data_IF_027061155126
#
_entry.id   IF_027061155126
#
_cell.length_a   1.000
_cell.length_b   1.000
_cell.length_c   1.000
_cell.angle_alpha   90.00
_cell.angle_beta   90.00
_cell.angle_gamma   90.00
#
_symmetry.space_group_name_H-M   'P 1'
#
loop_
_entity.id
_entity.type
_entity.pdbx_description
1 polymer ?
#
# COMPACT_ATOMS: atom_id res chain seq x y z
N UNK A 1 -5.50 39.33 11.91
CA UNK A 1 -4.64 38.00 11.25
C UNK A 1 -4.80 38.05 9.81
N UNK A 2 -3.78 38.15 9.32
CA UNK A 2 -4.01 38.14 7.86
C UNK A 2 -4.22 36.58 7.07
N UNK A 3 -4.68 35.96 6.67
CA UNK A 3 -4.97 34.88 6.41
C UNK A 3 -3.86 34.93 5.44
N UNK A 4 -3.39 33.44 5.40
CA UNK A 4 -2.04 33.20 4.36
C UNK A 4 -2.79 33.16 3.16
N UNK A 5 -2.30 33.75 2.24
CA UNK A 5 -2.89 33.45 0.73
C UNK A 5 -2.49 32.09 0.34
N UNK A 6 -3.40 30.93 -0.50
CA UNK A 6 -3.21 30.29 -0.79
C UNK A 6 -2.33 30.26 -2.61
N UNK A 7 -0.79 29.68 -1.93
CA UNK A 7 0.04 29.95 -3.04
C UNK A 7 -1.02 28.93 -4.52
N UNK A 8 -0.44 29.18 -5.43
CA UNK A 8 -0.86 28.50 -6.84
C UNK A 8 -0.36 26.95 -6.78
N UNK A 9 -1.51 25.83 -6.56
CA UNK A 9 -0.96 24.58 -7.06
C UNK A 9 -0.55 24.55 -7.76
N UNK A 10 0.97 23.49 -7.81
CA UNK A 10 1.62 23.41 -8.70
C UNK A 10 1.43 21.44 -8.91
N UNK A 11 1.30 21.00 -9.74
CA UNK A 11 1.43 19.39 -9.53
C UNK A 11 2.01 18.83 -11.19
N UNK A 12 2.85 18.15 -10.97
CA UNK A 12 3.78 17.38 -12.02
C UNK A 12 3.90 15.65 -11.67
N UNK A 13 2.84 15.39 -13.18
CA UNK A 13 3.65 13.98 -12.86
C UNK A 13 4.42 13.79 -13.98
N UNK A 14 5.34 12.85 -13.95
CA UNK A 14 6.78 12.42 -14.63
C UNK A 14 6.48 10.66 -14.74
N UNK A 15 6.53 10.80 -15.98
CA UNK A 15 5.97 9.51 -16.86
C UNK A 15 7.98 8.69 -17.32
N UNK A 16 8.53 8.15 -15.98
CA UNK A 16 9.33 7.68 -16.51
C UNK A 16 9.67 6.97 -17.44
N UNK A 17 9.13 6.08 -17.99
CA UNK A 17 9.21 5.21 -19.15
C UNK A 17 8.91 6.01 -20.45
N UNK A 18 8.00 6.91 -20.76
CA UNK A 18 7.91 8.01 -21.47
C UNK A 18 8.73 9.03 -21.82
N UNK A 19 9.38 8.87 -20.66
CA UNK A 19 10.16 10.16 -20.79
C UNK A 19 9.78 11.63 -20.83
N UNK A 20 8.67 11.36 -19.97
CA UNK A 20 7.63 12.31 -20.25
C UNK A 20 7.11 13.19 -19.35
N UNK A 21 6.74 14.39 -18.90
CA UNK A 21 6.20 14.90 -17.71
C UNK A 21 4.92 15.86 -18.30
N UNK A 22 4.03 15.75 -17.05
CA UNK A 22 3.05 16.27 -17.29
C UNK A 22 2.33 17.50 -16.06
N UNK A 23 2.62 18.93 -16.49
CA UNK A 23 2.71 19.88 -15.28
C UNK A 23 1.34 20.24 -15.37
N UNK A 24 0.44 20.69 -14.30
CA UNK A 24 -0.54 21.22 -14.13
C UNK A 24 -0.69 22.67 -12.94
N UNK A 25 -0.89 23.34 -13.35
CA UNK A 25 -1.27 24.71 -12.38
C UNK A 25 -2.13 24.51 -12.10
N UNK A 26 -2.71 24.36 -11.31
CA UNK A 26 -4.42 24.73 -10.52
C UNK A 26 -4.75 26.25 -10.70
N UNK A 27 -5.96 26.40 -10.92
CA UNK A 27 -6.44 27.57 -11.32
C UNK A 27 -6.66 28.59 -10.19
N UNK A 28 -6.05 30.28 -10.09
CA UNK A 28 -5.92 30.42 -8.94
C UNK A 28 -7.34 31.40 -8.55
N UNK A 29 -7.92 31.63 -7.19
CA UNK A 29 -8.85 32.08 -6.92
C UNK A 29 -9.49 33.24 -7.11
N UNK A 30 -8.78 33.67 -8.02
CA UNK A 30 -8.96 35.46 -8.70
C UNK A 30 -7.98 34.98 -10.37
N UNK A 31 -9.59 34.92 -11.19
CA UNK A 31 -9.57 34.69 -12.95
C UNK A 31 -8.76 35.71 -13.29
N UNK A 32 -7.56 35.56 -13.68
CA UNK A 32 -7.22 36.22 -15.11
C UNK A 32 -5.84 36.79 -14.26
N UNK A 33 -5.56 36.46 -13.60
CA UNK A 33 -3.94 37.63 -13.03
C UNK A 33 -2.53 36.67 -13.84
N UNK A 34 -1.63 38.17 -14.37
CA UNK A 34 -0.76 36.97 -15.11
C UNK A 34 0.53 36.02 -14.15
N UNK A 35 0.62 34.97 -14.75
CA UNK A 35 1.46 34.16 -14.45
C UNK A 35 2.93 34.04 -15.14
N UNK A 36 4.24 33.78 -14.73
CA UNK A 36 5.13 33.48 -15.00
C UNK A 36 5.76 31.97 -14.94
N UNK A 37 6.20 31.88 -15.89
CA UNK A 37 6.13 30.36 -15.68
C UNK A 37 7.70 30.06 -15.82
N UNK A 38 9.04 29.38 -14.75
CA UNK A 38 10.09 29.75 -15.14
C UNK A 38 10.18 27.71 -14.78
N UNK A 39 10.99 27.16 -15.80
CA UNK A 39 11.30 26.02 -16.74
C UNK A 39 12.34 25.63 -16.52
N UNK A 40 13.45 25.07 -15.86
CA UNK A 40 15.07 24.93 -15.33
C UNK A 40 15.09 23.36 -15.01
N UNK A 41 16.16 22.81 -15.79
CA UNK A 41 16.08 21.25 -15.85
C UNK A 41 16.34 20.73 -14.48
N UNK A 42 16.38 21.46 -13.07
CA UNK A 42 16.57 20.56 -12.01
C UNK A 42 15.27 21.56 -10.86
N UNK A 43 14.88 22.76 -11.55
CA UNK A 43 13.39 22.82 -10.76
C UNK A 43 12.33 23.59 -11.57
N UNK A 44 11.40 24.25 -10.88
CA UNK A 44 9.98 24.61 -11.71
C UNK A 44 9.57 26.07 -10.86
N UNK A 45 9.53 27.27 -11.57
CA UNK A 45 9.36 28.23 -10.46
C UNK A 45 8.29 28.91 -11.28
N UNK A 46 6.62 28.99 -10.62
CA UNK A 46 5.50 29.72 -10.70
C UNK A 46 5.98 31.47 -10.26
N UNK A 47 5.26 32.26 -10.39
CA UNK A 47 5.48 33.82 -10.12
C UNK A 47 3.91 34.15 -10.45
N UNK A 48 3.65 34.23 -9.01
CA UNK A 48 2.23 35.15 -9.24
C UNK A 48 2.45 36.71 -8.72
N UNK A 49 1.38 37.74 -8.50
CA UNK A 49 1.85 38.79 -7.82
C UNK A 49 1.36 38.62 -6.33
N UNK A 50 0.62 37.29 -6.30
CA UNK A 50 1.19 36.86 -4.28
C UNK A 50 2.16 36.20 -4.29
N UNK A 51 2.99 35.84 -4.55
CA UNK A 51 3.86 35.13 -4.32
C UNK A 51 4.79 34.02 -5.58
N UNK A 52 5.92 33.69 -5.03
CA UNK A 52 6.58 32.64 -5.72
C UNK A 52 7.13 31.31 -4.97
N UNK A 53 5.67 30.51 -6.12
CA UNK A 53 5.92 28.79 -5.80
C UNK A 53 6.76 28.42 -6.61
N UNK A 54 8.16 27.75 -5.97
CA UNK A 54 8.88 27.28 -6.73
C UNK A 54 9.30 25.27 -6.58
N UNK A 55 9.33 24.85 -7.37
CA UNK A 55 9.21 22.94 -7.27
C UNK A 55 10.67 22.52 -7.76
N UNK A 56 11.31 21.57 -6.31
CA UNK A 56 12.77 21.29 -6.69
C UNK A 56 12.05 19.83 -7.12
N UNK A 57 13.27 19.39 -8.06
CA UNK A 57 13.02 17.98 -8.93
C UNK A 57 14.05 17.19 -7.94
N UNK A 58 13.82 15.55 -7.93
CA UNK A 58 14.95 14.60 -7.46
C UNK A 58 15.81 14.64 -8.13
N UNK A 59 17.11 14.66 -8.16
CA UNK A 59 18.05 14.35 -8.69
C UNK A 59 18.46 13.80 -10.05
N UNK A 60 17.16 12.29 -9.35
CA UNK A 60 16.90 11.17 -10.91
C UNK A 60 16.04 11.70 -12.02
N UNK A 61 15.59 13.08 -11.52
CA UNK A 61 15.01 13.78 -12.92
C UNK A 61 14.97 15.01 -13.18
N UNK A 62 15.22 14.98 -14.23
CA UNK A 62 15.42 16.43 -15.24
C UNK A 62 14.45 16.71 -16.13
N UNK A 63 14.21 18.02 -16.13
CA UNK A 63 13.35 18.44 -17.40
C UNK A 63 14.03 19.14 -18.16
N UNK A 64 13.42 19.31 -19.75
CA UNK A 64 13.72 19.62 -20.81
C UNK A 64 13.25 20.97 -21.25
N UNK A 65 13.32 21.99 -20.90
CA UNK A 65 12.72 23.27 -20.92
C UNK A 65 12.08 23.45 -22.53
N UNK A 66 13.07 23.14 -23.18
CA UNK A 66 13.53 23.60 -24.75
C UNK A 66 11.86 22.40 -25.83
N UNK A 67 11.29 21.46 -25.23
CA UNK A 67 10.46 20.78 -24.73
C UNK A 67 8.79 20.76 -25.10
N UNK A 68 8.61 22.24 -23.85
CA UNK A 68 7.67 22.72 -23.95
C UNK A 68 6.43 22.69 -24.92
N UNK A 69 5.21 21.86 -24.90
CA UNK A 69 4.41 22.31 -25.66
C UNK A 69 2.94 21.67 -24.84
N UNK A 70 1.84 21.64 -25.78
CA UNK A 70 0.69 21.50 -25.74
C UNK A 70 -0.06 22.28 -24.15
N UNK A 71 0.36 23.70 -24.20
CA UNK A 71 -0.04 24.27 -22.95
C UNK A 71 -1.56 24.47 -23.77
N UNK A 72 -2.65 24.26 -22.49
CA UNK A 72 -3.89 24.50 -22.68
C UNK A 72 -4.35 24.33 -21.68
N UNK A 73 -5.52 25.58 -21.31
CA UNK A 73 -6.30 25.58 -20.29
C UNK A 73 -7.31 24.98 -19.93
N UNK A 74 -7.73 24.16 -18.74
CA UNK A 74 -8.89 22.65 -18.61
C UNK A 74 -9.66 23.56 -17.74
N UNK A 75 -11.04 24.08 -18.00
CA UNK A 75 -11.73 24.17 -17.16
C UNK A 75 -12.22 23.46 -15.69
N UNK A 76 -11.89 24.46 -14.48
CA UNK A 76 -11.76 23.80 -13.54
C UNK A 76 -10.54 23.04 -12.80
N UNK A 77 -9.85 22.63 -13.75
CA UNK A 77 -8.23 22.05 -13.80
C UNK A 77 -6.56 22.83 -13.26
N UNK A 78 -7.19 23.93 -14.59
CA UNK A 78 -6.62 24.82 -14.70
C UNK A 78 -5.18 24.69 -15.96
N UNK A 79 -4.21 25.10 -15.57
CA UNK A 79 -3.18 25.28 -16.86
C UNK A 79 -2.14 24.21 -17.00
N UNK A 80 -2.76 23.37 -18.71
CA UNK A 80 -2.06 22.02 -18.59
C UNK A 80 -0.53 22.47 -19.21
N UNK A 81 0.44 21.89 -19.46
CA UNK A 81 1.77 21.82 -19.80
C UNK A 81 2.45 20.88 -20.26
N UNK A 82 3.04 20.13 -21.51
CA UNK A 82 3.79 18.98 -21.23
C UNK A 82 5.35 19.41 -21.77
N UNK A 83 6.05 18.79 -21.35
CA UNK A 83 7.26 18.68 -21.47
C UNK A 83 7.99 16.97 -21.93
N UNK A 84 9.38 17.11 -21.96
CA UNK A 84 10.01 15.58 -21.88
C UNK A 84 10.75 15.93 -20.81
N UNK A 85 11.08 15.34 -20.46
CA UNK A 85 11.97 14.35 -19.44
C UNK A 85 13.57 13.63 -19.10
N UNK A 86 13.76 13.45 -18.83
CA UNK A 86 15.41 12.25 -18.16
C UNK A 86 15.48 12.31 -17.07
N UNK A 87 14.41 11.18 -17.11
CA UNK A 87 14.68 10.46 -15.66
C UNK A 87 15.18 8.84 -15.78
N UNK A 88 16.07 8.70 -14.55
CA UNK A 88 16.65 7.73 -14.35
C UNK A 88 15.14 6.40 -14.83
N UNK A 89 15.95 5.09 -15.68
CA UNK A 89 14.54 4.09 -15.14
C UNK A 89 15.22 3.47 -13.96
N UNK A 90 14.06 3.22 -13.01
CA UNK A 90 14.26 2.72 -11.30
C UNK A 90 14.55 1.17 -11.67
N UNK A 91 15.88 0.71 -11.53
CA UNK A 91 16.56 -0.42 -11.90
C UNK A 91 16.11 -1.27 -10.98
N UNK A 92 15.49 -0.67 -10.00
CA UNK A 92 15.03 -1.63 -8.63
C UNK A 92 14.38 -1.03 -7.66
N UNK A 93 13.15 -1.53 -8.28
CA UNK A 93 11.42 -1.89 -7.83
C UNK A 93 11.87 -3.40 -6.90
N UNK A 94 12.38 -3.01 -5.81
CA UNK A 94 13.07 -3.52 -5.25
C UNK A 94 11.53 -3.48 -3.86
N UNK A 95 11.05 -4.95 -3.85
CA UNK A 95 9.54 -5.31 -2.86
C UNK A 95 10.02 -4.90 -1.32
N UNK A 96 9.40 -3.95 -1.11
CA UNK A 96 9.72 -3.39 0.62
C UNK A 96 9.82 -4.63 1.20
N UNK A 97 8.07 -5.60 0.64
CA UNK A 97 8.65 -7.11 1.67
C UNK A 97 9.49 -7.87 1.95
N UNK A 98 10.22 -7.72 0.63
CA UNK A 98 11.87 -7.93 0.62
C UNK A 98 12.82 -7.50 1.58
N UNK A 99 13.03 -5.81 1.44
CA UNK A 99 14.00 -5.00 2.16
C UNK A 99 14.14 -5.30 3.29
N UNK A 100 12.58 -5.15 4.37
CA UNK A 100 12.73 -5.17 5.84
C UNK A 100 13.36 -6.85 5.86
N UNK A 101 12.79 -7.54 5.69
CA UNK A 101 13.01 -9.13 5.77
C UNK A 101 14.38 -9.52 5.58
N UNK A 102 15.04 -8.91 4.40
CA UNK A 102 16.45 -9.41 3.79
C UNK A 102 17.62 -9.22 4.63
N UNK A 103 17.02 -8.69 5.91
CA UNK A 103 18.72 -8.34 7.03
C UNK A 103 18.75 -9.67 7.60
N UNK A 104 19.95 -9.84 7.82
CA UNK A 104 20.16 -11.32 9.03
C UNK A 104 20.18 -10.91 10.68
N UNK A 105 19.10 -9.63 10.89
CA UNK A 105 19.15 -9.38 12.68
C UNK A 105 17.59 -9.56 12.10
N UNK A 106 17.17 -9.34 13.61
CA UNK A 106 15.82 -9.78 14.23
C UNK A 106 14.85 -8.53 13.93
N UNK A 107 14.09 -9.13 13.54
CA UNK A 107 12.63 -8.11 13.54
C UNK A 107 11.99 -8.04 14.28
N UNK A 108 11.16 -6.53 14.19
CA UNK A 108 9.67 -6.63 15.24
C UNK A 108 8.74 -5.95 14.24
N UNK A 109 7.21 -6.90 14.68
CA UNK A 109 5.91 -6.85 14.42
C UNK A 109 5.48 -5.66 15.15
N UNK A 110 4.67 -4.59 14.57
CA UNK A 110 4.12 -3.76 15.24
C UNK A 110 2.37 -3.65 14.20
N UNK A 111 1.78 -3.79 15.09
CA UNK A 111 0.20 -3.14 14.79
C UNK A 111 0.17 -1.98 14.09
N UNK A 112 -0.18 -1.56 12.89
CA UNK A 112 0.31 -0.32 12.49
C UNK A 112 -0.77 0.66 12.86
N UNK A 113 -2.14 0.53 13.20
CA UNK A 113 -3.36 1.47 13.63
C UNK A 113 -2.60 2.06 14.89
N UNK A 114 -1.96 1.72 15.77
CA UNK A 114 -1.56 2.05 16.75
C UNK A 114 0.01 1.83 17.52
N UNK A 115 1.36 1.18 16.81
CA UNK A 115 2.60 0.89 16.98
C UNK A 115 2.35 -0.10 18.10
N UNK A 116 1.50 -0.57 18.39
CA UNK A 116 1.88 -1.75 19.57
C UNK A 116 3.04 -2.86 18.94
N UNK A 117 3.90 -3.59 20.13
CA UNK A 117 4.32 -4.72 19.48
C UNK A 117 3.75 -5.63 19.65
N UNK A 118 3.50 -6.46 18.73
CA UNK A 118 3.32 -7.81 18.38
C UNK A 118 3.77 -9.03 18.54
N UNK A 119 5.21 -8.76 17.77
CA UNK A 119 6.24 -10.26 18.10
C UNK A 119 7.70 -9.12 18.39
N UNK A 120 8.43 -9.21 19.37
CA UNK A 120 9.59 -8.71 19.41
C UNK A 120 10.79 -9.45 19.28
N UNK A 121 11.87 -8.35 18.51
CA UNK A 121 13.03 -9.12 18.24
C UNK A 121 13.07 -10.92 17.81
N UNK A 122 11.74 -11.04 16.68
CA UNK A 122 11.91 -11.82 16.01
C UNK A 122 12.99 -12.65 14.76
N UNK A 123 13.90 -13.47 15.25
CA UNK A 123 14.65 -13.91 14.14
C UNK A 123 14.11 -14.37 13.06
N UNK A 124 14.34 -13.89 11.34
CA UNK A 124 13.15 -14.86 10.17
C UNK A 124 14.85 -15.55 9.63
N UNK A 125 14.79 -16.48 9.76
CA UNK A 125 15.72 -17.57 8.82
C UNK A 125 15.98 -17.61 7.01
N UNK A 126 14.18 -17.90 6.86
CA UNK A 126 13.58 -17.70 6.14
C UNK A 126 12.64 -16.94 5.81
N UNK A 127 12.47 -16.04 4.61
CA UNK A 127 11.31 -15.71 4.00
C UNK A 127 11.46 -16.44 2.28
N UNK A 128 9.78 -16.75 2.45
CA UNK A 128 10.03 -17.63 1.20
C UNK A 128 8.00 -17.13 0.30
N UNK A 129 8.05 -16.76 -0.92
CA UNK A 129 7.01 -16.78 -1.46
C UNK A 129 6.29 -17.74 -1.42
N UNK A 130 4.74 -18.19 -0.99
CA UNK A 130 3.80 -19.14 -1.24
C UNK A 130 3.35 -18.61 -2.58
N UNK A 131 3.12 -19.83 -3.07
CA UNK A 131 2.18 -20.25 -4.45
C UNK A 131 0.85 -19.17 -4.51
N UNK A 132 0.43 -18.60 -5.23
CA UNK A 132 -0.32 -17.52 -5.27
C UNK A 132 -2.00 -18.24 -4.98
N UNK A 133 -2.49 -17.42 -4.26
CA UNK A 133 -4.21 -18.08 -3.48
C UNK A 133 -4.61 -18.20 -4.65
N UNK A 134 -4.95 -18.30 -5.85
CA UNK A 134 -5.25 -18.73 -6.78
C UNK A 134 -4.52 -20.03 -7.50
N UNK A 135 -3.50 -20.49 -7.09
CA UNK A 135 -2.99 -22.02 -7.83
C UNK A 135 -3.42 -22.88 -7.88
N UNK A 136 -4.41 -23.26 -6.69
CA UNK A 136 -5.36 -24.45 -7.30
C UNK A 136 -6.02 -24.21 -8.55
N UNK A 137 -6.64 -23.05 -8.75
CA UNK A 137 -7.33 -22.29 -10.22
C UNK A 137 -6.76 -22.55 -11.24
N UNK A 138 -5.35 -21.67 -11.24
CA UNK A 138 -4.27 -21.99 -12.15
C UNK A 138 -3.98 -23.72 -12.39
N UNK A 139 -3.77 -24.02 -11.55
CA UNK A 139 -3.42 -25.85 -11.66
C UNK A 139 -4.32 -26.80 -12.40
N UNK A 140 -5.53 -26.19 -12.05
CA UNK A 140 -6.78 -27.12 -12.62
C UNK A 140 -7.19 -26.62 -14.38
N UNK A 141 -6.94 -25.36 -14.56
CA UNK A 141 -6.57 -24.61 -15.79
C UNK A 141 -6.01 -25.02 -16.73
N UNK A 142 -4.45 -24.96 -16.10
CA UNK A 142 -3.64 -25.08 -16.98
C UNK A 142 -2.24 -26.32 -17.27
N UNK A 143 -2.43 -26.94 -16.04
CA UNK A 143 -1.67 -28.09 -15.68
C UNK A 143 -2.26 -29.21 -15.85
N UNK A 144 -1.44 -30.46 -16.64
CA UNK A 144 -1.63 -31.58 -16.92
C UNK A 144 -1.73 -32.70 -15.47
N UNK A 145 -1.48 -32.41 -14.37
CA UNK A 145 -1.21 -32.80 -13.42
C UNK A 145 -1.82 -32.09 -12.33
N UNK A 146 -2.42 -32.99 -11.19
CA UNK A 146 -2.84 -32.17 -10.28
C UNK A 146 -2.12 -31.74 -9.21
N UNK A 147 -2.42 -30.27 -8.49
CA UNK A 147 -1.85 -29.70 -7.30
C UNK A 147 -1.59 -30.69 -6.71
N UNK A 148 0.28 -30.33 -7.09
CA UNK A 148 0.98 -30.84 -5.92
C UNK A 148 0.66 -30.73 -4.43
N UNK A 149 0.04 -29.65 -4.36
CA UNK A 149 -0.09 -29.03 -2.68
C UNK A 149 -1.72 -28.93 -2.22
N UNK A 150 -2.67 -29.44 -3.21
CA UNK A 150 -3.63 -29.37 -2.77
C UNK A 150 -4.19 -30.40 -1.28
N UNK A 151 -3.61 -31.34 -0.39
CA UNK A 151 -3.63 -32.10 0.30
C UNK A 151 -2.52 -31.48 1.30
N UNK A 152 -1.38 -30.91 1.28
CA UNK A 152 -0.53 -30.15 2.00
C UNK A 152 -0.44 -29.05 2.96
N UNK A 153 -0.88 -28.58 3.99
CA UNK A 153 -1.21 -27.55 4.50
C UNK A 153 0.17 -26.62 4.57
N UNK A 154 1.04 -25.45 3.38
CA UNK A 154 1.92 -24.93 3.77
C UNK A 154 2.07 -24.46 4.89
N UNK A 155 2.75 -24.96 6.13
CA UNK A 155 3.14 -23.99 7.58
C UNK A 155 4.95 -23.45 7.47
N UNK A 156 4.88 -22.70 7.89
CA UNK A 156 5.78 -22.14 8.19
C UNK A 156 6.88 -22.92 9.51
N UNK A 157 7.94 -23.40 9.56
CA UNK A 157 8.70 -23.53 10.47
C UNK A 157 9.05 -22.47 11.55
N UNK A 158 9.46 -23.02 12.95
CA UNK A 158 9.87 -22.00 13.78
C UNK A 158 11.32 -21.06 12.43
N UNK A 159 10.88 -19.39 13.16
CA UNK A 159 11.71 -18.54 12.43
C UNK A 159 11.75 -18.85 10.88
N UNK A 160 10.75 -19.26 10.47
CA UNK A 160 10.29 -18.93 9.32
C UNK A 160 9.14 -17.84 8.85
N UNK A 161 9.03 -16.62 8.03
CA UNK A 161 7.94 -16.34 7.37
C UNK A 161 7.14 -16.72 6.04
N UNK A 162 6.01 -16.86 5.36
CA UNK A 162 6.02 -17.17 4.32
C UNK A 162 5.04 -15.86 3.79
N UNK A 163 5.09 -15.41 2.74
CA UNK A 163 4.55 -14.17 2.09
C UNK A 163 3.55 -14.49 0.94
N UNK A 164 2.45 -14.71 1.38
CA UNK A 164 1.36 -14.77 0.38
C UNK A 164 0.97 -12.72 -0.45
N UNK A 165 -0.29 -12.85 -1.30
CA UNK A 165 -0.57 -11.86 -2.06
C UNK A 165 -0.92 -10.62 -1.08
N UNK A 166 -1.85 -10.89 0.04
CA UNK A 166 -2.04 -9.91 0.93
C UNK A 166 -1.48 -10.31 2.59
N UNK A 167 -0.82 -10.78 2.79
CA UNK A 167 -0.27 -11.54 4.41
C UNK A 167 1.25 -12.71 4.48
N UNK A 168 1.25 -12.41 5.73
CA UNK A 168 2.63 -13.12 5.95
C UNK A 168 1.31 -14.01 6.89
N UNK A 169 2.44 -15.57 6.84
CA UNK A 169 2.26 -16.67 7.44
C UNK A 169 3.52 -16.50 8.15
N UNK A 170 3.51 -17.00 9.75
CA UNK A 170 4.44 -16.97 10.64
C UNK A 170 4.17 -17.97 11.92
N UNK A 171 5.27 -18.87 11.86
CA UNK A 171 5.08 -20.03 12.82
C UNK A 171 4.97 -19.09 14.67
N UNK A 172 3.91 -18.46 15.15
CA UNK A 172 3.20 -17.55 16.28
C UNK A 172 2.35 -18.55 17.14
N UNK A 173 2.56 -18.70 18.25
CA UNK A 173 1.64 -19.77 19.05
C UNK A 173 0.81 -18.25 19.75
N UNK A 174 -0.46 -18.16 19.04
CA UNK A 174 -1.22 -16.98 20.19
C UNK A 174 -1.70 -17.74 21.60
N UNK A 175 -1.32 -18.53 22.37
CA UNK A 175 -1.90 -18.98 23.36
C UNK A 175 -1.20 -18.70 24.17
N UNK A 176 0.19 -17.70 24.22
CA UNK A 176 1.19 -17.04 25.36
C UNK A 176 0.09 -16.02 25.60
N UNK A 177 -0.76 -15.35 25.31
CA UNK A 177 -1.94 -14.57 25.58
C UNK A 177 -3.19 -15.02 26.51
N UNK A 178 -3.50 -16.18 27.09
CA UNK A 178 -4.46 -16.42 28.02
C UNK A 178 -3.57 -16.68 28.82
N UNK A 179 -3.93 -16.45 30.36
CA UNK A 179 -3.70 -16.58 31.76
C UNK A 179 -4.02 -18.04 31.92
N UNK A 180 -2.53 -19.13 31.61
CA UNK A 180 -2.82 -20.58 32.06
C UNK A 180 -3.63 -20.23 33.29
N UNK A 181 -4.64 -21.50 33.35
CA UNK A 181 -5.48 -22.00 34.34
C UNK A 181 -4.38 -22.80 35.10
N UNK A 182 -3.92 -22.35 36.79
CA UNK A 182 -3.01 -23.36 37.59
C UNK A 182 -3.05 -24.51 37.19
N UNK A 183 -1.67 -25.42 36.71
CA UNK A 183 -1.96 -27.20 36.88
C UNK A 183 -2.52 -27.49 37.96
N UNK A 184 -3.57 -28.96 37.65
CA UNK A 184 -3.93 -29.69 38.87
C UNK A 184 -3.59 -30.81 37.88
N UNK A 185 -3.36 -32.01 38.88
CA UNK A 185 -2.33 -32.91 38.97
C UNK A 185 -2.39 -34.01 37.65
N UNK A 186 -1.83 -34.93 37.28
CA UNK A 186 -1.73 -36.14 36.63
C UNK A 186 -2.74 -37.23 37.13
N UNK A 187 -3.86 -37.40 36.53
CA UNK A 187 -4.73 -38.85 36.52
C UNK A 187 -4.30 -39.56 35.08
N UNK A 188 -3.57 -40.82 35.09
CA UNK A 188 -3.64 -41.72 34.68
C UNK A 188 -4.75 -42.21 34.00
N UNK A 189 -5.49 -42.40 32.78
CA UNK A 189 -6.47 -43.74 32.04
C UNK A 189 -6.55 -43.74 30.85
N UNK A 190 -6.29 -44.61 29.97
CA UNK A 190 -6.64 -44.87 28.25
C UNK A 190 -8.28 -45.53 28.39
N UNK A 191 -8.99 -45.29 27.76
CA UNK A 191 -9.69 -45.68 26.87
C UNK A 191 -10.59 -45.33 25.78
N UNK A 192 -10.86 -45.97 24.30
CA UNK A 192 -11.63 -45.46 23.27
C UNK A 192 -13.09 -44.70 23.42
N UNK A 193 -13.82 -43.97 23.30
CA UNK A 193 -14.57 -44.34 22.39
C UNK A 193 -14.88 -42.80 21.90
N UNK A 194 -16.03 -43.02 20.61
CA UNK A 194 -16.62 -41.42 19.66
C UNK A 194 -17.16 -40.97 20.49
N UNK A 195 -16.77 -39.78 20.41
CA UNK A 195 -18.05 -38.36 20.41
C UNK A 195 -16.96 -37.44 19.69
N UNK A 196 -17.45 -36.91 18.37
CA UNK A 196 -17.12 -35.95 17.79
C UNK A 196 -18.08 -34.62 18.35
N UNK A 197 -17.04 -33.97 20.02
CA UNK A 197 -17.63 -32.87 20.88
C UNK A 197 -17.08 -32.05 19.26
N UNK A 198 -17.83 -31.28 18.79
CA UNK A 198 -17.36 -30.24 18.21
C UNK A 198 -16.65 -29.17 19.42
N UNK A 199 -15.33 -29.23 19.21
CA UNK A 199 -15.02 -28.21 20.01
C UNK A 199 -15.78 -26.45 19.49
N UNK A 200 -15.67 -25.63 20.18
CA UNK A 200 -16.16 -25.06 20.46
C UNK A 200 -15.50 -24.27 19.11
N UNK A 201 -15.58 -23.43 17.80
CA UNK A 201 -15.03 -22.80 17.12
C UNK A 201 -14.06 -21.64 17.68
N UNK A 202 -12.72 -22.52 17.87
CA UNK A 202 -11.19 -21.70 18.20
C UNK A 202 -11.63 -20.17 17.46
N UNK A 203 -11.14 -19.36 18.58
CA UNK A 203 -11.36 -18.02 18.07
C UNK A 203 -10.07 -17.70 17.16
N UNK A 204 -10.63 -17.79 15.57
CA UNK A 204 -10.10 -18.07 14.70
C UNK A 204 -9.17 -16.27 14.31
N UNK A 205 -9.60 -15.17 15.43
CA UNK A 205 -9.29 -14.01 15.10
C UNK A 205 -7.69 -13.69 15.99
N UNK A 206 -7.11 -13.00 15.20
CA UNK A 206 -6.16 -12.27 16.06
C UNK A 206 -5.87 -10.70 15.76
N UNK A 207 -5.80 -10.47 17.86
CA UNK A 207 -6.35 -8.73 17.86
C UNK A 207 -5.75 -8.27 18.24
N UNK A 208 -5.01 -6.70 17.84
CA UNK A 208 -4.18 -6.19 18.99
C UNK A 208 -4.52 -5.89 19.99
N UNK A 209 -4.01 -6.18 20.97
CA UNK A 209 -4.20 -5.88 22.61
C UNK A 209 -4.35 -4.84 23.20
N UNK A 210 -3.94 -3.69 22.76
CA UNK A 210 -4.18 -1.84 22.72
C UNK A 210 -5.36 -1.66 22.18
N UNK A 211 -5.04 -1.36 20.97
CA UNK A 211 -6.62 -0.93 20.31
C UNK A 211 -7.86 -1.52 20.13
N UNK A 212 -7.60 -2.90 19.71
CA UNK A 212 -8.69 -3.91 19.27
C UNK A 212 -8.70 -4.16 18.08
N UNK A 213 -7.92 -3.55 17.46
CA UNK A 213 -8.10 -4.44 15.79
C UNK A 213 -7.70 -5.33 15.54
N UNK A 214 -8.73 -6.16 14.36
CA UNK A 214 -7.99 -7.05 13.68
C UNK A 214 -7.00 -7.62 13.38
N UNK A 215 -5.72 -8.23 13.26
CA UNK A 215 -4.51 -8.16 12.68
C UNK A 215 -4.13 -9.32 11.72
N UNK A 216 -5.40 -10.21 11.73
CA UNK A 216 -5.27 -11.83 10.82
C UNK A 216 -5.80 -12.50 11.73
N UNK A 217 -5.38 -13.74 11.11
CA UNK A 217 -6.14 -15.27 11.70
C UNK A 217 -5.53 -16.17 12.21
N UNK A 218 -5.61 -17.29 13.00
CA UNK A 218 -5.26 -17.97 14.08
C UNK A 218 -5.54 -19.75 12.64
N UNK A 219 -4.65 -19.48 11.94
CA UNK A 219 -4.64 -21.03 10.61
C UNK A 219 -4.87 -22.29 11.54
N UNK A 220 -4.11 -22.50 12.67
CA UNK A 220 -3.43 -23.80 13.35
C UNK A 220 -2.92 -23.25 14.85
N UNK A 221 -2.58 -24.20 15.79
CA UNK A 221 -2.01 -23.91 16.91
C UNK A 221 -1.23 -23.80 17.15
N UNK A 222 0.02 -23.33 15.60
CA UNK A 222 1.60 -22.71 15.90
C UNK A 222 1.44 -21.85 14.25
N UNK A 223 0.25 -21.55 13.83
CA UNK A 223 0.33 -20.93 12.64
C UNK A 223 -0.65 -19.33 12.83
N UNK A 224 0.04 -18.20 12.44
CA UNK A 224 -0.47 -16.79 12.20
C UNK A 224 -0.59 -16.56 11.09
N UNK A 225 -1.63 -15.99 10.88
CA UNK A 225 -1.63 -15.25 9.47
C UNK A 225 -2.11 -14.01 9.74
N UNK A 226 -1.17 -12.85 9.56
CA UNK A 226 -0.79 -11.61 9.39
C UNK A 226 -1.38 -10.50 8.37
N UNK A 227 -2.43 -9.64 8.18
CA UNK A 227 -2.81 -9.25 6.77
C UNK A 227 -1.81 -8.08 6.56
N UNK A 228 -0.89 -7.75 5.84
CA UNK A 228 -0.20 -6.81 5.45
C UNK A 228 -1.01 -5.08 5.77
N UNK A 229 -2.12 -4.99 6.06
CA UNK A 229 -2.78 -3.88 6.10
C UNK A 229 -2.61 -3.41 7.02
N UNK A 230 -2.37 -4.25 7.95
CA UNK A 230 -2.49 -4.23 9.41
C UNK A 230 -1.42 -4.65 10.25
N UNK A 231 0.18 -4.58 9.94
CA UNK A 231 1.03 -5.03 10.26
C UNK A 231 2.45 -4.20 9.55
N UNK A 232 3.14 -4.24 10.42
CA UNK A 232 4.32 -3.47 10.02
C UNK A 232 5.73 -4.27 10.64
N UNK A 233 6.27 -4.90 9.87
CA UNK A 233 7.51 -5.35 10.11
C UNK A 233 8.97 -4.86 9.86
N UNK A 234 9.64 -4.50 10.85
CA UNK A 234 11.08 -3.58 10.75
C UNK A 234 12.12 -4.23 11.64
N UNK A 235 13.13 -3.78 11.14
CA UNK A 235 14.53 -4.54 11.77
C UNK A 235 14.02 -3.90 13.41
N UNK A 236 14.63 -4.74 14.37
CA UNK A 236 14.61 -4.18 15.50
C UNK A 236 15.15 -2.71 15.86
N UNK A 237 16.30 -2.86 15.22
CA UNK A 237 17.65 -1.86 15.94
C UNK A 237 16.72 -0.30 15.33
N UNK A 238 16.09 -0.35 14.34
CA UNK A 238 15.39 0.95 13.18
C UNK A 238 14.74 1.19 13.94
N UNK A 239 14.80 2.94 14.35
CA UNK A 239 13.74 3.71 14.97
C UNK A 239 12.90 4.08 13.66
N UNK A 240 11.28 4.25 13.43
CA UNK A 240 10.65 4.08 12.66
C UNK A 240 9.40 4.82 13.11
N UNK A 241 9.15 6.20 12.10
CA UNK A 241 7.75 6.85 12.29
C UNK A 241 6.44 6.10 11.79
N UNK A 242 5.23 6.08 12.77
CA UNK A 242 4.00 5.52 11.76
C UNK A 242 3.32 6.43 10.65
N UNK A 243 3.68 6.67 10.12
CA UNK A 243 2.83 7.12 8.65
C UNK A 243 1.30 7.02 9.03
N UNK A 244 0.70 7.69 8.51
CA UNK A 244 -0.98 7.53 8.88
C UNK A 244 -1.56 6.33 7.77
N UNK A 245 -2.45 5.92 8.35
CA UNK A 245 -3.31 4.47 8.29
C UNK A 245 -3.58 4.15 6.84
N UNK A 246 -4.38 5.70 6.12
CA UNK A 246 -4.46 6.11 4.96
C UNK A 246 -3.54 6.09 3.87
N UNK A 247 -2.04 6.18 4.08
CA UNK A 247 -0.87 6.42 3.41
C UNK A 247 -0.18 5.03 3.64
N UNK A 248 -0.30 4.32 4.72
CA UNK A 248 -0.03 3.04 4.52
C UNK A 248 -0.89 1.79 3.81
N UNK A 249 -1.64 1.60 3.78
CA UNK A 249 -2.60 0.84 3.23
C UNK A 249 -2.57 1.55 1.66
N UNK A 250 -2.76 2.48 1.38
CA UNK A 250 -2.29 3.22 0.12
C UNK A 250 -1.05 2.10 -1.27
N UNK A 251 0.12 2.50 0.21
CA UNK A 251 0.85 2.26 -0.39
C UNK A 251 1.20 1.04 0.00
N UNK A 252 1.39 -0.25 0.89
CA UNK A 252 0.76 -1.30 0.74
C UNK A 252 0.10 -2.10 -0.54
N UNK A 253 -1.32 -1.47 -1.16
CA UNK A 253 -2.19 -1.82 -2.32
C UNK A 253 -1.61 -1.45 -3.39
N UNK A 254 -0.76 -0.03 -3.37
CA UNK A 254 0.04 0.32 -4.85
C UNK A 254 1.05 -1.08 -4.74
N UNK A 255 1.88 -1.36 -3.79
CA UNK A 255 2.96 -2.57 -3.80
C UNK A 255 2.04 -3.63 -4.82
N UNK A 256 1.37 -4.35 -4.23
CA UNK A 256 0.36 -5.91 -4.53
C UNK A 256 0.24 -5.24 -5.90
N UNK A 257 -0.43 -4.03 -6.30
CA UNK A 257 -0.66 -4.15 -7.41
C UNK A 257 0.31 -3.76 -8.75
N UNK A 258 1.78 -3.38 -8.31
CA UNK A 258 2.91 -3.35 -9.05
C UNK A 258 3.28 -4.66 -9.21
N UNK A 259 3.43 -5.71 -8.42
CA UNK A 259 4.07 -6.67 -8.02
C UNK A 259 3.38 -8.04 -9.01
N UNK A 260 1.89 -8.08 -8.60
CA UNK A 260 1.29 -8.93 -9.13
C UNK A 260 1.05 -8.61 -10.46
N UNK A 261 1.05 -7.37 -11.32
CA UNK A 261 0.75 -7.39 -12.47
C UNK A 261 2.17 -7.21 -13.30
N UNK A 262 3.26 -7.47 -12.51
CA UNK A 262 4.55 -7.79 -13.10
C UNK A 262 4.46 -9.27 -13.07
N UNK A 263 4.34 -10.43 -12.61
CA UNK A 263 4.68 -11.35 -12.02
C UNK A 263 3.22 -12.35 -12.96
N UNK A 264 2.32 -11.55 -13.30
CA UNK A 264 0.90 -12.34 -13.69
C UNK A 264 0.49 -11.51 -14.94
N UNK A 265 1.48 -10.56 -15.79
CA UNK A 265 0.93 -9.88 -16.71
C UNK A 265 -0.52 -9.20 -16.93
N UNK A 266 -1.44 -9.54 -15.39
CA UNK A 266 -2.78 -9.19 -15.29
C UNK A 266 -2.51 -7.35 -15.15
N UNK A 267 -3.95 -6.71 -14.77
CA UNK A 267 -4.00 -4.94 -15.29
C UNK A 267 -5.45 -4.86 -14.28
N UNK A 268 -5.85 -6.14 -14.11
CA UNK A 268 -7.19 -6.03 -13.34
C UNK A 268 -7.52 -6.49 -11.94
N UNK A 269 -7.90 -6.36 -11.21
CA UNK A 269 -7.96 -6.44 -9.91
C UNK A 269 -9.49 -6.10 -8.75
N UNK A 270 -9.91 -7.18 -7.88
CA UNK A 270 -10.94 -6.66 -7.02
C UNK A 270 -9.86 -6.68 -5.38
N UNK A 271 -10.85 -5.46 -4.92
CA UNK A 271 -10.35 -5.35 -3.08
C UNK A 271 -11.64 -6.91 -2.71
N UNK A 272 -11.52 -7.11 -1.90
CA UNK A 272 -12.57 -8.39 -1.06
C UNK A 272 -12.37 -7.78 0.29
N UNK A 273 -13.66 -7.80 0.85
CA UNK A 273 -13.41 -7.86 2.46
C UNK A 273 -12.82 -9.37 2.97
N UNK A 274 -13.02 -9.36 4.24
CA UNK A 274 -12.97 -10.92 4.44
C UNK A 274 -14.03 -11.57 4.48
N UNK A 275 -15.67 -11.47 4.12
CA UNK A 275 -16.58 -11.56 4.15
C UNK A 275 -16.69 -12.45 2.80
N UNK A 276 -15.58 -12.41 1.83
CA UNK A 276 -15.43 -13.08 0.12
C UNK A 276 -15.92 -11.68 -0.38
N UNK A 277 -16.85 -10.60 0.09
CA UNK A 277 -17.51 -9.59 -0.96
C UNK A 277 -16.52 -8.95 -1.60
N UNK A 278 -16.87 -8.23 -2.91
CA UNK A 278 -15.88 -7.23 -3.86
C UNK A 278 -16.61 -6.49 -3.33
N UNK A 279 -15.43 -5.71 -3.16
CA UNK A 279 -16.25 -4.03 -3.00
C UNK A 279 -15.58 -3.19 -3.69
N UNK A 280 -14.60 -3.07 -4.40
CA UNK A 280 -13.91 -2.30 -5.37
C UNK A 280 -13.36 -3.05 -6.81
N UNK A 281 -13.51 -2.46 -7.71
CA UNK A 281 -13.26 -3.14 -9.05
C UNK A 281 -11.70 -2.76 -9.31
N UNK A 282 -10.66 -2.81 -9.66
CA UNK A 282 -9.48 -1.79 -10.48
C UNK A 282 -8.83 -2.40 -11.25
N UNK A 283 -8.67 -0.87 -12.43
CA UNK A 283 -7.82 -1.32 -13.32
C UNK A 283 -6.43 -0.49 -13.31
N UNK A 284 -5.14 -1.14 -13.31
CA UNK A 284 -3.81 -0.48 -13.28
C UNK A 284 -3.75 0.02 -14.27
N UNK A 285 -3.56 1.32 -14.79
CA UNK A 285 -3.34 2.29 -16.23
C UNK A 285 -1.51 2.36 -16.06
N UNK A 286 -1.11 2.67 -15.16
CA UNK A 286 0.43 2.83 -14.80
C UNK A 286 1.09 2.73 -13.55
N UNK A 287 2.51 2.37 -13.77
CA UNK A 287 3.13 2.08 -12.39
C UNK A 287 4.20 2.99 -12.51
N UNK A 288 4.54 3.24 -13.75
CA UNK A 288 5.85 4.46 -14.04
C UNK A 288 5.61 6.23 -13.51
N UNK A 289 4.49 6.21 -12.66
CA UNK A 289 4.34 7.71 -12.40
C UNK A 289 5.40 8.44 -11.17
N UNK A 290 5.98 9.31 -10.94
CA UNK A 290 6.38 9.89 -10.24
C UNK A 290 5.81 11.16 -10.21
N UNK A 291 5.14 11.46 -8.77
CA UNK A 291 4.07 13.04 -8.98
C UNK A 291 4.76 13.80 -7.74
N UNK A 292 4.81 15.01 -8.16
CA UNK A 292 5.48 15.91 -7.43
C UNK A 292 4.71 17.17 -7.40
N UNK A 293 3.94 17.60 -5.74
CA UNK A 293 3.43 18.68 -5.81
C UNK A 293 3.93 19.74 -4.43
N UNK A 294 3.88 20.76 -5.11
CA UNK A 294 4.19 21.72 -4.03
C UNK A 294 2.79 21.85 -3.33
N UNK A 295 2.59 21.69 -1.63
CA UNK A 295 1.15 21.67 -1.56
C UNK A 295 1.23 23.58 -0.50
N UNK A 296 0.77 24.06 -0.90
CA UNK A 296 -0.28 25.42 -0.76
C UNK A 296 -1.39 24.74 0.39
N UNK A 297 -1.40 24.88 1.44
CA UNK A 297 -2.39 24.37 2.52
C UNK A 297 -3.62 24.50 1.62
N UNK A 298 -4.47 23.08 1.28
CA UNK A 298 -5.32 22.80 0.65
C UNK A 298 -6.15 21.64 1.59
N UNK A 299 -7.62 21.42 1.89
CA UNK A 299 -7.85 20.36 2.40
C UNK A 299 -8.07 19.57 1.21
N UNK A 300 -7.97 18.15 1.22
CA UNK A 300 -7.85 17.39 0.41
C UNK A 300 -9.67 16.93 -0.15
N UNK A 301 -9.69 16.31 -1.54
CA UNK A 301 -10.77 16.28 -2.33
C UNK A 301 -11.54 15.45 -1.21
N UNK A 302 -12.83 16.07 -0.68
CA UNK A 302 -13.67 14.85 -0.25
C UNK A 302 -14.95 14.32 -0.54
N UNK A 303 -14.19 13.04 -1.37
CA UNK A 303 -14.90 11.91 -1.91
C UNK A 303 -14.94 10.60 -1.09
N UNK A 304 -13.78 10.41 -0.13
CA UNK A 304 -13.85 9.29 0.97
C UNK A 304 -13.35 9.93 2.33
N UNK A 305 -13.89 9.59 2.94
CA UNK A 305 -13.99 10.30 4.54
C UNK A 305 -13.27 9.38 5.56
N UNK A 306 -12.69 7.99 4.63
CA UNK A 306 -11.94 7.33 5.46
C UNK A 306 -10.43 6.74 4.89
N UNK A 307 -10.27 8.07 4.11
CA UNK A 307 -8.78 8.08 3.74
C UNK A 307 -7.97 9.81 3.77
N UNK A 308 -8.64 10.67 4.67
CA UNK A 308 -8.15 11.64 5.11
C UNK A 308 -7.22 11.88 5.88
N UNK A 309 -6.11 12.16 5.07
CA UNK A 309 -4.70 12.97 5.94
C UNK A 309 -4.65 14.08 6.05
N UNK A 310 -4.36 14.56 7.34
CA UNK A 310 -3.94 15.70 7.88
C UNK A 310 -2.78 16.07 7.51
N UNK A 311 -1.99 16.08 6.19
CA UNK A 311 -0.47 16.40 6.48
C UNK A 311 -0.15 18.01 6.61
N UNK A 312 0.65 17.94 7.67
CA UNK A 312 1.71 18.97 7.48
C UNK A 312 2.22 19.45 6.64
N UNK A 313 2.42 21.02 6.19
CA UNK A 313 3.25 21.07 5.07
C UNK A 313 4.29 21.64 5.39
N UNK A 314 5.17 20.39 5.17
CA UNK A 314 6.82 20.63 4.66
C UNK A 314 7.63 19.93 3.23
N UNK A 315 7.52 21.15 2.95
CA UNK A 315 8.59 21.10 1.28
C UNK A 315 7.86 20.30 0.17
N UNK A 316 8.20 20.20 -1.09
CA UNK A 316 8.06 19.38 -1.98
C UNK A 316 8.49 18.13 -1.73
N UNK A 317 7.70 17.22 -1.88
CA UNK A 317 8.27 15.86 -1.91
C UNK A 317 7.08 14.98 -3.04
N UNK A 318 8.68 14.41 -3.55
CA UNK A 318 8.21 13.58 -4.83
C UNK A 318 8.02 11.93 -4.22
N UNK A 319 6.86 11.63 -4.74
CA UNK A 319 6.09 10.13 -4.29
C UNK A 319 6.19 9.12 -5.94
N UNK A 320 6.77 8.08 -5.22
CA UNK A 320 5.77 6.70 -6.87
C UNK A 320 4.81 7.16 -6.38
N UNK A 321 3.82 7.06 -7.80
CA UNK A 321 2.56 6.93 -8.19
C UNK A 321 2.29 5.83 -8.96
N UNK A 322 1.10 5.32 -8.86
CA UNK A 322 0.39 3.92 -9.36
C UNK A 322 -0.85 4.74 -9.93
N UNK A 323 -1.20 5.01 -10.94
CA UNK A 323 -2.90 5.63 -11.52
C UNK A 323 -3.54 4.36 -11.87
N UNK A 324 -4.72 4.31 -11.21
CA UNK A 324 -5.62 3.43 -10.79
C UNK A 324 -7.21 3.98 -12.12
N UNK A 325 -7.88 2.91 -12.48
CA UNK A 325 -9.14 2.95 -12.51
C UNK A 325 -10.02 2.37 -11.70
N UNK A 326 -10.87 2.91 -11.01
CA UNK A 326 -11.53 2.08 -10.19
C UNK A 326 -13.47 2.00 -10.04
N UNK A 327 -14.01 1.35 -9.86
CA UNK A 327 -15.68 1.30 -9.18
C UNK A 327 -15.73 0.44 -8.30
N UNK A 328 -16.20 1.85 -7.16
CA UNK A 328 -16.86 0.59 -5.90
C UNK A 328 -18.15 -0.35 -6.44
N UNK A 329 -17.83 -1.19 -5.42
CA UNK A 329 -19.50 -2.13 -5.60
C UNK A 329 -20.28 -1.97 -4.63
N UNK A 330 -20.74 -1.05 -3.93
CA UNK A 330 -21.43 -0.78 -3.04
C UNK A 330 -22.71 -0.90 -3.66
N UNK A 331 -23.77 -2.06 -3.18
CA UNK A 331 -24.72 -2.03 -3.49
C UNK A 331 -25.41 -0.51 -3.50
N UNK A 332 -26.61 -0.58 -4.79
CA UNK A 332 -27.31 0.80 -4.79
C UNK A 332 -26.87 1.45 -5.48
N UNK A 333 -25.29 1.87 -6.19
CA UNK A 333 -25.04 2.90 -7.41
C UNK A 333 -24.78 2.72 -8.54
N UNK A 334 -24.82 0.93 -9.31
CA UNK A 334 -24.70 0.44 -10.43
C UNK A 334 -26.10 0.70 -11.28
N UNK A 335 -27.17 1.42 -10.75
CA UNK A 335 -28.69 1.42 -11.48
C UNK A 335 -28.35 2.54 -12.54
N UNK A 336 -28.06 3.46 -12.85
CA UNK A 336 -27.72 4.52 -13.62
C UNK A 336 -26.14 4.87 -14.36
N UNK A 337 -26.25 3.45 -15.17
CA UNK A 337 -25.02 3.76 -16.02
C UNK A 337 -25.38 2.96 -17.33
N UNK A 338 -26.07 3.38 -17.91
CA UNK A 338 -26.81 2.89 -19.65
C UNK A 338 -24.81 2.99 -20.41
N UNK A 339 -25.34 1.38 -21.10
CA UNK A 339 -23.98 1.48 -22.40
C UNK A 339 -24.82 2.52 -23.24
#
# INVERSE_FOLDING_TARGET
MAAAAAGTRVFLEVRRRLQSALLILGEPKEGGMPMDISVVPCSLQVKTPEGCTELQLPAEVSLVPSSCRGLQYVPGEGLHLRLQVRAESDAKRISMFNQSLQAQGCCTFYCQSCGEVIIKDRKLLRVLPLPSENWGALVEEWCCHPDPFANKPLHPQENDCFIGDSFFLVNFRSDLWQPRPELAPVETQCSSENHLKLKPKANTKVICKRCKVMLGETMSSETTKFYMTEIIIQPSERKFSIIPRSQFVQSVIAQCLVELSAARSTFRFTIQGHDGKVYILLWLLNSDSLVIESLGSSKSIKKFPLLEDNLKADSCSAWNAVKVLYQPCIKNRNAEWPF
#
